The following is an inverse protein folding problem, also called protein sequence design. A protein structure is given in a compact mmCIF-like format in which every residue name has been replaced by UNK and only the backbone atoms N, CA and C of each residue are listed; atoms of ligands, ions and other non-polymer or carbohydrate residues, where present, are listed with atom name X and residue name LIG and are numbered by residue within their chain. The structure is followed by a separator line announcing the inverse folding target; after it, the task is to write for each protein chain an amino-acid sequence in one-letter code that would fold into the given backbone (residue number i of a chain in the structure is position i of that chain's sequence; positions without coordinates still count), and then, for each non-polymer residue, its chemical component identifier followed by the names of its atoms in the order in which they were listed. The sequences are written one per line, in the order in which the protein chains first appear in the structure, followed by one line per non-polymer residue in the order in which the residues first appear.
data_IF_295245119755
#
_entry.id   IF_295245119755
#
_cell.length_a   1.000
_cell.length_b   1.000
_cell.length_c   1.000
_cell.angle_alpha   90.00
_cell.angle_beta   90.00
_cell.angle_gamma   90.00
#
_symmetry.space_group_name_H-M   'P 1'
#
loop_
_entity.id
_entity.type
_entity.pdbx_description
1 polymer ?
#
# COMPACT_ATOMS: atom_id res chain seq x y z
N UNK A 1 13.75 19.99 -8.19
CA UNK A 1 13.56 20.98 -6.85
C UNK A 1 12.08 20.31 -6.20
N UNK A 2 11.04 20.59 -7.01
CA UNK A 2 9.48 19.38 -6.59
C UNK A 2 9.92 18.54 -5.56
N UNK A 3 10.92 17.48 -6.36
CA UNK A 3 11.20 16.51 -5.42
C UNK A 3 11.86 16.18 -4.47
N UNK A 4 12.40 17.68 -4.21
CA UNK A 4 13.13 17.70 -2.90
C UNK A 4 12.26 17.70 -1.78
N UNK A 5 11.47 18.82 -2.30
CA UNK A 5 10.29 19.13 -1.33
C UNK A 5 9.69 18.53 -1.15
N UNK A 6 8.95 17.84 -1.59
CA UNK A 6 7.96 16.21 -1.61
C UNK A 6 8.65 15.39 -0.96
N UNK A 7 10.11 14.93 -0.85
CA UNK A 7 11.02 13.99 0.16
C UNK A 7 10.90 14.51 1.64
N UNK A 8 10.91 15.91 1.89
CA UNK A 8 11.12 17.00 2.42
C UNK A 8 10.12 16.53 3.95
N UNK A 9 9.04 16.33 2.74
CA UNK A 9 7.65 16.38 4.07
C UNK A 9 7.24 14.60 4.53
N UNK A 10 8.36 14.14 3.67
CA UNK A 10 7.94 12.62 4.41
C UNK A 10 9.02 12.44 5.79
N UNK A 11 10.42 13.05 5.40
CA UNK A 11 11.32 12.90 6.22
C UNK A 11 11.02 13.85 7.44
N UNK A 12 9.95 14.42 7.70
CA UNK A 12 9.32 15.69 8.87
C UNK A 12 8.82 15.11 9.75
N UNK A 13 7.80 13.99 9.34
CA UNK A 13 6.84 13.41 10.08
C UNK A 13 7.62 13.30 11.64
N UNK A 14 6.94 14.16 12.48
CA UNK A 14 7.74 14.10 13.95
C UNK A 14 6.58 13.05 14.72
N UNK A 15 7.44 12.34 15.58
CA UNK A 15 6.63 11.28 16.81
C UNK A 15 5.39 11.50 17.26
N UNK A 16 4.75 12.18 17.46
CA UNK A 16 4.21 12.88 17.83
C UNK A 16 2.48 12.60 17.02
N UNK A 17 2.97 13.49 15.24
CA UNK A 17 2.27 13.32 14.26
C UNK A 17 2.32 11.99 13.95
N UNK A 18 3.25 10.63 14.00
CA UNK A 18 3.33 8.99 13.88
C UNK A 18 2.29 8.80 15.22
N UNK A 19 2.32 8.80 15.98
CA UNK A 19 1.41 8.19 16.98
C UNK A 19 -0.05 8.32 16.85
N UNK A 20 -0.58 10.01 16.40
CA UNK A 20 -2.00 10.35 15.93
C UNK A 20 -2.09 9.32 14.47
N UNK A 21 -1.20 9.24 13.44
CA UNK A 21 -1.47 8.89 12.35
C UNK A 21 -1.18 7.35 12.85
N UNK A 22 -0.62 6.69 13.37
CA UNK A 22 -1.17 5.06 13.99
C UNK A 22 -2.31 5.02 14.44
N UNK A 23 -3.06 5.90 15.64
CA UNK A 23 -4.17 6.00 16.22
C UNK A 23 -4.97 5.69 14.80
N UNK A 24 -5.16 6.39 13.95
CA UNK A 24 -5.80 6.80 12.97
C UNK A 24 -5.98 5.63 11.85
N UNK A 25 -4.81 5.36 11.79
CA UNK A 25 -4.83 3.85 10.33
C UNK A 25 -4.42 2.66 10.91
N UNK A 26 -4.28 2.31 12.32
CA UNK A 26 -4.17 1.25 13.25
C UNK A 26 -5.14 1.18 14.23
N UNK A 27 -6.25 1.72 13.96
CA UNK A 27 -7.38 1.63 15.34
C UNK A 27 -7.25 0.59 16.31
N UNK A 28 -7.08 -1.30 15.57
CA UNK A 28 -6.80 -2.38 16.15
C UNK A 28 -5.81 -2.83 16.35
N UNK A 29 -4.57 -1.87 16.57
CA UNK A 29 -3.17 -1.97 16.44
C UNK A 29 -2.53 -2.64 14.80
N UNK A 30 -1.15 -2.52 15.19
CA UNK A 30 -0.34 -2.45 13.83
C UNK A 30 -0.06 -4.10 13.65
N UNK A 31 -0.36 -4.88 12.35
CA UNK A 31 -0.28 -5.85 11.92
C UNK A 31 1.26 -6.59 12.80
N UNK A 32 1.14 -8.17 13.45
CA UNK A 32 2.76 -8.30 13.29
C UNK A 32 2.48 -9.38 13.06
N UNK A 33 4.27 -9.81 12.63
CA UNK A 33 4.86 -11.00 11.68
C UNK A 33 4.71 -11.69 12.64
N UNK A 34 4.39 -12.74 12.41
CA UNK A 34 4.83 -14.19 13.24
C UNK A 34 5.80 -15.19 12.47
N UNK A 35 6.24 -14.93 11.47
CA UNK A 35 7.73 -15.54 10.80
C UNK A 35 8.43 -15.05 11.43
N UNK A 36 9.37 -16.29 11.89
CA UNK A 36 10.61 -15.93 12.59
C UNK A 36 11.74 -14.62 11.89
N UNK A 37 12.02 -15.39 10.87
CA UNK A 37 12.99 -14.47 9.70
C UNK A 37 12.56 -13.14 9.18
N UNK A 38 11.06 -13.05 10.07
CA UNK A 38 10.19 -11.82 8.72
C UNK A 38 10.42 -10.29 9.37
N UNK A 39 10.81 -9.33 8.32
CA UNK A 39 10.68 -8.17 9.15
C UNK A 39 10.51 -7.07 8.27
N UNK A 40 9.74 -5.96 9.24
CA UNK A 40 9.09 -4.75 8.44
C UNK A 40 9.91 -3.42 9.24
N UNK A 41 9.54 -2.71 8.24
CA UNK A 41 9.55 -0.72 8.92
C UNK A 41 8.71 -0.03 8.64
N UNK A 42 8.01 0.34 9.70
CA UNK A 42 6.58 1.17 9.30
C UNK A 42 7.01 2.55 8.90
N UNK A 43 6.10 2.64 7.63
CA UNK A 43 6.28 3.90 6.57
C UNK A 43 4.80 4.46 6.75
N UNK A 44 5.21 6.04 7.05
CA UNK A 44 3.89 6.64 7.22
C UNK A 44 3.70 7.60 6.38
N UNK A 45 2.55 7.95 6.01
CA UNK A 45 2.21 9.21 5.12
C UNK A 45 0.91 9.34 5.62
N UNK A 46 0.23 11.05 4.97
CA UNK A 46 -0.74 11.79 5.73
C UNK A 46 -1.99 10.65 5.71
N UNK A 47 -2.29 10.09 4.95
CA UNK A 47 -3.39 8.96 4.81
C UNK A 47 -3.37 7.66 5.06
N UNK A 48 -2.30 7.35 4.72
CA UNK A 48 -1.93 5.82 5.35
C UNK A 48 -0.46 5.25 6.11
N UNK A 49 -0.25 3.72 5.79
CA UNK A 49 0.97 3.53 6.87
C UNK A 49 0.78 1.96 6.01
N UNK A 50 2.31 2.00 5.68
CA UNK A 50 3.21 0.58 5.09
C UNK A 50 4.08 -0.09 6.00
N UNK A 51 3.41 -1.00 5.67
CA UNK A 51 4.04 -2.24 6.91
C UNK A 51 5.57 -3.06 5.57
N UNK A 52 6.29 -2.24 5.52
CA UNK A 52 7.59 -2.66 4.20
C UNK A 52 8.48 -3.35 5.01
N UNK A 53 8.17 -4.55 4.05
CA UNK A 53 9.65 -5.61 4.26
C UNK A 53 10.94 -5.32 3.50
N UNK A 54 11.89 -5.10 3.47
CA UNK A 54 13.36 -4.82 2.78
C UNK A 54 13.63 -6.56 1.99
N UNK A 55 13.46 -7.67 2.99
CA UNK A 55 13.87 -8.79 2.47
C UNK A 55 12.82 -9.31 0.63
N UNK A 56 11.62 -8.76 0.85
CA UNK A 56 10.94 -8.99 -0.46
C UNK A 56 10.75 -7.34 -1.28
N UNK A 57 11.02 -6.79 -0.83
CA UNK A 57 11.50 -5.30 -1.63
C UNK A 57 10.16 -4.96 -1.72
N UNK A 58 9.14 -5.25 -0.99
CA UNK A 58 7.62 -4.43 -1.20
C UNK A 58 6.81 -4.52 0.16
N UNK A 59 5.77 -3.92 -0.09
CA UNK A 59 4.67 -4.08 1.42
C UNK A 59 4.59 -5.18 1.49
N UNK A 60 4.39 -5.79 2.82
CA UNK A 60 3.83 -6.85 3.64
C UNK A 60 1.91 -6.65 3.51
N UNK A 61 1.89 -5.28 3.85
CA UNK A 61 0.57 -4.81 4.12
C UNK A 61 0.49 -3.15 3.70
N UNK A 62 -0.52 -2.33 3.43
CA UNK A 62 -0.96 -1.09 3.17
C UNK A 62 -1.97 -0.99 4.33
N UNK A 63 -2.24 0.49 5.18
CA UNK A 63 -3.63 0.35 6.38
C UNK A 63 -3.43 1.93 6.05
N UNK A 64 -4.84 2.09 5.93
CA UNK A 64 -5.83 3.32 6.14
C UNK A 64 -7.27 3.17 5.98
N UNK A 65 -7.31 4.43 6.53
CA UNK A 65 -9.39 4.91 7.15
C UNK A 65 -9.60 5.55 6.23
N UNK A 66 -11.29 5.58 5.37
CA UNK A 66 -11.53 6.40 4.91
C UNK A 66 -12.75 6.71 5.62
N UNK A 67 -13.48 7.77 5.09
CA UNK A 67 -14.68 8.44 5.30
C UNK A 67 -15.52 8.47 4.53
N UNK A 68 -16.58 7.88 4.45
CA UNK A 68 -17.78 8.46 3.88
C UNK A 68 -17.10 9.11 2.80
N UNK A 69 -17.50 8.18 1.77
CA UNK A 69 -16.70 9.50 0.28
C UNK A 69 -18.25 9.81 -0.47
N UNK A 70 -17.70 10.93 -0.85
CA UNK A 70 -18.84 11.54 -1.53
C UNK A 70 -18.91 11.50 -3.16
N UNK A 71 -17.68 11.29 -3.31
CA UNK A 71 -17.10 10.72 -4.70
C UNK A 71 -15.93 10.58 -4.80
N UNK A 72 -15.35 9.61 -5.82
CA UNK A 72 -14.07 9.42 -5.90
C UNK A 72 -13.46 9.71 -7.41
N UNK A 73 -12.19 10.59 -7.18
CA UNK A 73 -11.52 11.28 -8.16
C UNK A 73 -11.28 10.08 -9.34
N UNK A 74 -11.33 10.36 -10.06
CA UNK A 74 -10.79 9.67 -11.58
C UNK A 74 -9.29 9.45 -11.40
N UNK A 75 -9.38 8.02 -11.81
CA UNK A 75 -7.78 7.77 -11.17
C UNK A 75 -6.58 8.45 -12.22
N UNK A 76 -5.45 9.27 -11.79
CA UNK A 76 -4.87 9.94 -12.04
C UNK A 76 -3.94 8.59 -12.70
N UNK A 77 -2.80 8.56 -14.25
CA UNK A 77 -2.10 7.86 -14.80
C UNK A 77 -1.11 8.02 -13.68
N UNK A 78 -1.12 6.28 -13.27
CA UNK A 78 0.19 6.08 -12.67
C UNK A 78 1.79 5.98 -13.51
N UNK A 79 1.97 6.84 -14.24
CA UNK A 79 3.21 7.56 -14.98
C UNK A 79 3.99 7.80 -14.57
N UNK A 80 4.11 8.36 -12.94
CA UNK A 80 5.04 8.77 -12.28
C UNK A 80 5.15 8.37 -10.60
N UNK A 81 5.87 6.87 -10.70
CA UNK A 81 6.33 6.58 -9.34
C UNK A 81 7.82 6.76 -9.20
N UNK A 82 7.54 7.87 -8.03
CA UNK A 82 9.19 7.79 -7.74
C UNK A 82 9.67 7.17 -6.98
N UNK A 83 10.90 7.25 -6.04
CA UNK A 83 11.72 6.49 -5.44
C UNK A 83 11.23 6.74 -3.88
N UNK A 84 11.14 6.11 -2.66
CA UNK A 84 10.88 6.24 -1.77
C UNK A 84 12.19 6.55 -0.94
N UNK A 85 12.43 7.75 -0.47
CA UNK A 85 14.07 8.15 0.61
C UNK A 85 14.05 7.38 1.45
N UNK A 86 13.24 7.09 1.62
CA UNK A 86 13.60 6.29 3.17
C UNK A 86 13.53 4.49 3.55
N UNK A 87 13.76 4.21 2.02
CA UNK A 87 13.84 3.08 1.77
C UNK A 87 15.45 2.62 0.66
N UNK A 88 16.62 2.12 1.24
CA UNK A 88 17.66 2.07 0.68
C UNK A 88 17.32 1.52 -0.96
N UNK A 89 17.75 2.13 -1.78
CA UNK A 89 18.08 2.10 -3.57
C UNK A 89 17.84 0.48 -3.65
N UNK A 90 18.94 -0.40 -3.00
CA UNK A 90 18.66 -1.85 -3.17
C UNK A 90 17.94 -2.66 -2.58
N UNK A 91 16.93 -1.76 -1.83
CA UNK A 91 15.76 -2.39 -1.28
C UNK A 91 14.12 -1.92 -1.52
N UNK A 92 14.31 -1.82 -2.72
CA UNK A 92 13.35 -0.69 -3.72
C UNK A 92 13.54 -1.22 -5.01
N UNK A 93 11.89 -1.45 -5.28
CA UNK A 93 11.79 -2.02 -6.80
C UNK A 93 11.96 -0.74 -7.86
N UNK A 94 12.47 -0.96 -8.74
CA UNK A 94 12.99 -0.12 -10.24
C UNK A 94 11.47 -0.60 -11.18
N UNK A 95 11.39 0.95 -11.54
CA UNK A 95 10.14 1.04 -12.07
C UNK A 95 10.79 0.57 -13.91
N UNK A 96 11.91 0.52 -13.92
CA UNK A 96 12.14 -0.03 -15.50
C UNK A 96 12.01 -1.81 -15.54
N UNK A 97 11.61 -2.17 -14.47
CA UNK A 97 11.24 -3.77 -14.73
C UNK A 97 9.61 -3.97 -15.33
N UNK A 98 8.57 -2.94 -15.02
CA UNK A 98 7.27 -2.98 -15.27
C UNK A 98 7.04 -2.39 -16.51
N UNK A 99 8.24 -1.61 -17.21
CA UNK A 99 8.52 -0.62 -18.49
C UNK A 99 8.25 -1.75 -20.12
N UNK A 100 7.18 -1.42 -20.73
CA UNK A 100 7.17 -1.96 -21.73
C UNK A 100 7.31 -3.98 -21.67
N UNK A 101 7.29 -4.33 -20.07
CA UNK A 101 6.95 -5.65 -19.77
C UNK A 101 5.70 -6.31 -20.51
N UNK A 102 5.52 -7.44 -20.99
CA UNK A 102 4.83 -7.78 -21.93
C UNK A 102 3.46 -8.59 -20.88
N UNK A 103 3.48 -8.33 -20.17
CA UNK A 103 2.67 -9.29 -18.95
C UNK A 103 2.62 -8.75 -17.96
N UNK A 104 3.66 -8.02 -17.16
CA UNK A 104 3.43 -7.69 -15.91
C UNK A 104 3.61 -6.16 -15.95
N UNK A 105 2.64 -6.10 -14.67
CA UNK A 105 2.94 -4.51 -14.85
C UNK A 105 2.73 -4.19 -13.13
N UNK A 106 2.61 -3.11 -12.38
CA UNK A 106 2.92 -2.89 -10.72
C UNK A 106 1.17 -2.40 -11.01
N UNK A 107 0.41 -2.30 -9.21
CA UNK A 107 -0.43 -1.68 -9.18
C UNK A 107 0.36 -1.16 -7.52
N UNK A 108 -0.44 -0.39 -6.90
CA UNK A 108 -0.65 0.57 -5.70
C UNK A 108 -1.36 0.26 -4.83
N UNK A 109 -0.99 -0.41 -3.73
CA UNK A 109 -1.78 -0.51 -2.43
C UNK A 109 -2.83 0.07 -2.21
N UNK A 110 -2.25 1.61 -1.72
CA UNK A 110 -3.03 2.88 -1.14
C UNK A 110 -3.10 3.53 -3.15
N UNK A 111 -4.29 3.81 -3.42
CA UNK A 111 -4.84 4.08 -4.51
C UNK A 111 -4.38 6.05 -4.13
N UNK A 112 -3.71 6.60 -5.27
CA UNK A 112 -3.45 8.24 -4.93
C UNK A 112 -4.16 9.02 -5.28
N UNK A 113 -5.35 8.43 -5.80
CA UNK A 113 -6.98 9.17 -5.59
C UNK A 113 -7.37 9.32 -4.38
N UNK A 114 -7.46 8.13 -3.23
CA UNK A 114 -7.70 8.55 -2.13
C UNK A 114 -6.89 9.21 -0.80
N UNK A 115 -6.12 9.78 -1.60
CA UNK A 115 -5.05 11.08 -0.27
C UNK A 115 -6.24 12.39 -0.32
N UNK A 116 -6.54 12.35 0.92
CA UNK A 116 -7.29 13.27 1.33
C UNK A 116 -6.46 14.28 2.07
N UNK A 117 -5.27 14.38 3.26
CA UNK A 117 -4.61 15.11 3.33
C UNK A 117 -3.33 15.86 3.01
N UNK A 118 -3.17 15.03 1.90
CA UNK A 118 -1.72 15.01 1.15
C UNK A 118 -2.18 14.72 -0.56
N UNK A 119 -0.89 15.39 -1.12
CA UNK A 119 -0.81 15.42 -2.67
C UNK A 119 -1.14 14.07 -3.15
N UNK A 120 -1.39 13.33 -4.20
CA UNK A 120 -1.96 12.47 -4.76
C UNK A 120 -0.04 11.63 -5.11
N UNK A 121 0.56 12.41 -5.27
CA UNK A 121 1.88 11.75 -5.02
C UNK A 121 2.74 11.71 -4.01
N UNK A 122 2.34 11.23 -3.04
CA UNK A 122 3.02 10.83 -1.77
C UNK A 122 2.02 9.18 -2.32
N UNK A 123 1.44 8.72 -2.79
CA UNK A 123 1.05 7.80 -2.89
C UNK A 123 1.62 7.18 -4.14
N UNK A 124 2.38 7.58 -4.93
CA UNK A 124 3.04 7.73 -5.84
C UNK A 124 4.59 7.29 -6.19
N UNK A 125 4.83 6.51 -5.03
CA UNK A 125 6.10 6.67 -4.44
C UNK A 125 6.78 4.45 -4.27
N UNK A 126 7.85 4.01 -4.98
CA UNK A 126 7.69 2.94 -5.32
C UNK A 126 7.95 1.66 -3.93
N UNK A 127 7.97 2.42 -2.80
CA UNK A 127 7.34 1.64 -1.61
C UNK A 127 5.76 1.16 -1.80
N UNK A 128 5.05 2.00 -1.96
CA UNK A 128 3.71 1.42 -2.42
C UNK A 128 3.30 0.84 -2.96
N UNK A 129 4.43 0.04 -4.28
CA UNK A 129 4.08 -0.58 -5.31
C UNK A 129 4.37 -2.42 -5.03
N UNK A 130 3.71 -2.87 -5.77
CA UNK A 130 3.75 -4.44 -6.02
C UNK A 130 3.20 -4.69 -7.29
N UNK A 131 3.81 -5.86 -7.77
CA UNK A 131 3.91 -6.19 -9.20
C UNK A 131 2.34 -7.25 -9.14
N UNK A 132 1.57 -6.82 -10.61
CA UNK A 132 0.42 -6.96 -10.56
C UNK A 132 0.05 -7.26 -12.12
N UNK A 133 -0.47 -8.57 -12.42
CA UNK A 133 -0.96 -8.49 -13.63
C UNK A 133 -2.25 -7.56 -14.19
N UNK A 134 -2.13 -7.15 -15.66
CA UNK A 134 -3.03 -6.38 -15.97
C UNK A 134 -4.50 -6.63 -15.69
N UNK A 135 -4.94 -7.66 -15.87
CA UNK A 135 -6.54 -8.48 -16.20
C UNK A 135 -6.39 -8.22 -14.72
N UNK A 136 -5.67 -8.63 -13.31
CA UNK A 136 -5.74 -8.46 -11.88
C UNK A 136 -5.89 -6.93 -11.53
N UNK A 137 -5.00 -5.82 -11.90
CA UNK A 137 -5.32 -4.48 -11.90
C UNK A 137 -6.77 -3.90 -12.14
N UNK A 138 -7.26 -4.78 -13.37
CA UNK A 138 -8.42 -3.72 -13.23
C UNK A 138 -9.43 -4.40 -12.61
N UNK A 139 -9.49 -5.73 -12.08
CA UNK A 139 -9.94 -6.09 -10.89
C UNK A 139 -9.93 -5.01 -9.47
N UNK A 140 -8.67 -4.72 -9.19
CA UNK A 140 -8.14 -3.86 -7.93
C UNK A 140 -8.71 -2.44 -7.64
N UNK A 141 -8.77 -1.59 -9.33
CA UNK A 141 -8.95 -0.53 -9.66
C UNK A 141 -10.58 -0.43 -9.59
N UNK A 142 -11.47 -1.49 -9.82
CA UNK A 142 -12.98 -1.60 -10.28
C UNK A 142 -13.83 -1.75 -8.51
N UNK A 143 -12.31 -2.50 -7.93
CA UNK A 143 -13.02 -2.32 -6.52
C UNK A 143 -12.42 -1.38 -5.59
N UNK A 144 -11.55 -0.45 -5.81
CA UNK A 144 -10.94 0.74 -4.98
C UNK A 144 -12.14 1.87 -5.66
N UNK A 145 -12.57 2.09 -7.17
CA UNK A 145 -13.40 3.03 -7.44
C UNK A 145 -14.19 2.57 -7.08
N UNK A 146 -15.09 1.32 -7.33
CA UNK A 146 -16.47 1.77 -7.38
C UNK A 146 -16.71 0.99 -5.64
N UNK A 147 -16.55 -0.14 -5.74
CA UNK A 147 -17.17 -1.05 -4.45
C UNK A 147 -16.90 -0.36 -3.11
N UNK A 148 -15.45 0.38 -3.01
CA UNK A 148 -14.93 1.14 -1.71
C UNK A 148 -15.91 2.12 -1.31
N UNK A 149 -16.26 2.56 -2.57
CA UNK A 149 -16.82 4.17 -2.47
C UNK A 149 -18.54 3.70 -1.92
N UNK A 150 -18.85 2.67 -2.13
CA UNK A 150 -20.36 2.02 -1.69
C UNK A 150 -20.35 1.49 -0.34
N UNK A 151 -19.17 0.38 -0.01
CA UNK A 151 -18.85 0.12 1.37
C UNK A 151 -18.65 1.68 2.42
N UNK A 152 -17.69 2.45 1.82
CA UNK A 152 -17.94 3.35 2.80
C UNK A 152 -18.70 4.43 3.35
N UNK A 153 -19.90 4.38 2.24
CA UNK A 153 -21.26 5.19 2.63
C UNK A 153 -21.82 4.37 3.40
N UNK A 154 -22.05 2.52 3.27
CA UNK A 154 -23.33 2.06 3.60
C UNK A 154 -22.49 1.59 5.60
N UNK A 155 -21.14 1.75 5.87
CA UNK A 155 -20.47 1.67 6.84
C UNK A 155 -20.21 2.81 7.95
N UNK A 156 -20.41 3.68 6.96
CA UNK A 156 -20.38 5.00 7.89
C UNK A 156 -18.08 5.26 8.15
N UNK A 157 -17.71 5.24 7.02
CA UNK A 157 -16.02 4.90 7.12
C UNK A 157 -15.85 3.62 7.49
N UNK A 158 -14.40 3.24 6.65
CA UNK A 158 -13.91 1.79 6.64
C UNK A 158 -12.67 2.26 7.29
N UNK A 159 -11.68 1.12 7.54
CA UNK A 159 -10.73 0.70 7.95
C UNK A 159 -10.22 -0.05 6.55
N UNK A 160 -9.40 0.21 5.89
CA UNK A 160 -9.11 -1.00 5.12
C UNK A 160 -7.25 -1.27 5.09
N UNK A 161 -7.15 -3.22 5.37
CA UNK A 161 -5.75 -3.50 5.35
C UNK A 161 -5.60 -4.22 3.98
N UNK A 162 -4.39 -4.34 3.24
CA UNK A 162 -4.64 -4.87 2.42
C UNK A 162 -3.05 -5.11 1.87
N UNK A 163 -2.54 -6.24 1.11
CA UNK A 163 -1.39 -6.94 0.67
C UNK A 163 -1.34 -8.21 0.25
N UNK A 164 0.03 -8.33 -0.59
CA UNK A 164 0.52 -9.74 -1.15
C UNK A 164 0.39 -10.66 -0.60
N UNK A 165 -0.18 -12.05 -1.09
CA UNK A 165 0.24 -13.75 -0.61
C UNK A 165 0.80 -14.19 -1.36
N UNK A 166 1.80 -15.16 -0.68
CA UNK A 166 2.71 -15.94 -1.25
C UNK A 166 2.19 -17.03 -0.96
N UNK A 167 1.81 -18.30 -1.87
CA UNK A 167 1.27 -19.29 -1.54
C UNK A 167 1.70 -20.38 -2.56
N UNK A 168 2.60 -20.45 -2.92
CA UNK A 168 3.38 -20.96 -4.20
C UNK A 168 2.87 -22.63 -4.39
N UNK A 169 2.62 -23.40 -3.15
CA UNK A 169 2.57 -24.53 -2.63
C UNK A 169 1.32 -25.49 -2.73
N UNK A 170 0.43 -24.15 -2.83
CA UNK A 170 -1.37 -24.44 -2.51
C UNK A 170 -1.34 -25.07 -1.15
N UNK A 171 -0.49 -24.93 -0.12
CA UNK A 171 -1.02 -25.45 1.13
C UNK A 171 -1.77 -24.20 2.50
N UNK A 172 -2.12 -23.16 1.88
CA UNK A 172 -3.13 -22.62 2.19
C UNK A 172 -2.04 -21.70 4.01
N UNK A 173 -0.99 -21.59 3.57
CA UNK A 173 0.18 -21.30 4.83
C UNK A 173 1.00 -20.47 3.72
N UNK A 174 1.55 -19.13 4.83
CA UNK A 174 2.53 -18.33 3.62
C UNK A 174 3.70 -18.94 3.35
N UNK A 175 4.24 -18.82 1.82
CA UNK A 175 5.59 -19.46 1.79
C UNK A 175 6.45 -18.70 2.29
N UNK A 176 7.67 -19.35 2.82
CA UNK A 176 8.94 -19.09 3.82
C UNK A 176 9.50 -17.37 2.62
N UNK A 177 9.73 -16.62 4.05
CA UNK A 177 10.30 -15.04 3.18
C UNK A 177 11.86 -15.45 3.36
N UNK A 178 12.14 -15.30 1.68
CA UNK A 178 13.37 -15.67 1.22
C UNK A 178 13.52 -14.34 0.78
N UNK A 179 14.76 -13.70 1.67
CA UNK A 179 15.88 -12.65 0.83
C UNK A 179 15.80 -12.41 -0.49
N UNK A 180 14.85 -11.47 -1.24
CA UNK A 180 14.91 -11.27 -2.52
C UNK A 180 16.59 -10.81 -3.43
N UNK A 181 17.57 -11.14 -3.72
CA UNK A 181 18.67 -10.95 -4.20
C UNK A 181 18.43 -9.69 -5.55
N UNK A 182 18.55 -8.67 -5.66
CA UNK A 182 18.57 -7.79 -6.95
C UNK A 182 17.45 -7.01 -6.35
N UNK A 183 16.64 -6.14 -7.53
CA UNK A 183 15.55 -5.13 -7.20
C UNK A 183 14.33 -5.69 -7.81
N UNK A 184 14.20 -6.99 -7.80
CA UNK A 184 12.67 -7.77 -8.66
C UNK A 184 12.47 -8.45 -7.24
N UNK A 185 11.23 -7.67 -6.89
CA UNK A 185 9.78 -7.85 -6.32
C UNK A 185 9.28 -9.77 -6.55
N UNK A 186 8.88 -10.34 -5.98
CA UNK A 186 8.25 -11.46 -6.66
C UNK A 186 6.51 -11.50 -7.10
N UNK A 187 6.34 -11.59 -7.62
CA UNK A 187 5.02 -12.01 -8.16
C UNK A 187 3.92 -12.57 -7.02
N UNK A 188 3.19 -11.76 -6.53
CA UNK A 188 2.21 -12.49 -5.49
C UNK A 188 1.26 -13.24 -6.50
N UNK A 189 0.78 -14.73 -5.61
CA UNK A 189 0.09 -15.39 -5.72
C UNK A 189 -1.29 -14.93 -5.61
N UNK A 190 -2.08 -14.21 -4.42
CA UNK A 190 -2.71 -14.02 -4.27
C UNK A 190 -2.91 -12.36 -3.75
N UNK A 191 -3.78 -11.33 -3.55
CA UNK A 191 -3.47 -10.44 -2.75
C UNK A 191 -5.25 -10.69 -1.68
N UNK A 192 -5.04 -9.69 -0.89
CA UNK A 192 -5.60 -9.55 0.78
C UNK A 192 -6.36 -8.39 0.54
N UNK A 193 -7.68 -8.40 0.98
CA UNK A 193 -8.46 -6.97 1.34
C UNK A 193 -9.27 -7.06 2.63
N UNK A 194 -9.08 -7.07 3.89
CA UNK A 194 -9.28 -6.80 5.01
C UNK A 194 -10.36 -5.24 5.32
N UNK A 195 -11.49 -5.44 4.96
CA UNK A 195 -12.32 -4.25 5.01
C UNK A 195 -13.01 -4.49 7.02
N UNK A 196 -13.03 -3.48 8.11
CA UNK A 196 -13.07 -3.51 9.09
C UNK A 196 -14.12 -1.92 9.44
N UNK A 197 -15.27 -2.21 9.73
CA UNK A 197 -16.06 -1.30 10.39
C UNK A 197 -16.69 -1.12 11.48
N UNK A 198 -17.13 -0.40 12.50
CA UNK A 198 -17.95 -0.23 13.79
C UNK A 198 -19.15 -1.14 13.03
N UNK A 199 -19.65 -2.12 13.89
CA UNK A 199 -21.16 -2.37 13.57
C UNK A 199 -22.55 -1.29 14.12
N UNK A 200 -22.28 -0.48 14.43
CA UNK A 200 -22.99 0.55 14.54
C UNK A 200 -22.78 2.24 14.25
N UNK A 201 -23.32 2.02 12.64
CA UNK A 201 -22.93 2.70 11.82
C UNK A 201 -23.47 4.33 12.27
N UNK A 202 -24.14 4.76 13.14
CA UNK A 202 -24.05 5.89 13.70
C UNK A 202 -22.88 6.77 14.81
N UNK A 203 -22.06 5.85 14.54
CA UNK A 203 -21.46 6.72 15.58
C UNK A 203 -19.82 7.26 14.56
#
# INVERSE_FOLDING_TARGET
EMEKQMNTVLLAINDETKASLRRLHHPFGTPQIIQPDASFCLLYQSDYLIGYSRDIIMPLWVSYVIQPLVHVRAPSPEECVRADVRVPPSAGQLCSRFKNHPRLTFGLLHPPYLNVSAPETDSLINSNMVPMFPAFKNVWTYFHNSLLLKYSQILNGINIISGPIFDTNFDGHADKFNKILGNEADVPTHFFLILTSCRNSTF
#
